data_IF_917093734805
#
_entry.id   IF_917093734805
#
_cell.length_a   1.000
_cell.length_b   1.000
_cell.length_c   1.000
_cell.angle_alpha   90.00
_cell.angle_beta   90.00
_cell.angle_gamma   90.00
#
_symmetry.space_group_name_H-M   'P 1'
#
loop_
_entity.id
_entity.type
_entity.pdbx_description
1 polymer ?
#
# COMPACT_ATOMS: atom_id res chain seq x y z
N UNK A 1 -72.23 25.03 -58.40
CA UNK A 1 -73.10 24.31 -57.78
C UNK A 1 -72.46 23.92 -56.21
N UNK A 2 -73.62 24.27 -55.66
CA UNK A 2 -74.52 24.26 -54.90
C UNK A 2 -74.40 23.34 -53.89
N UNK A 3 -74.65 24.17 -52.59
CA UNK A 3 -76.46 24.25 -51.96
C UNK A 3 -76.36 24.15 -50.82
N UNK A 4 -75.87 24.83 -49.79
CA UNK A 4 -77.33 25.28 -48.91
C UNK A 4 -77.24 24.52 -47.40
N UNK A 5 -77.45 24.92 -46.51
CA UNK A 5 -78.44 25.46 -45.24
C UNK A 5 -78.49 24.74 -44.09
N UNK A 6 -78.69 24.36 -42.72
CA UNK A 6 -79.71 25.60 -42.29
C UNK A 6 -79.64 24.99 -40.63
N UNK A 7 -78.55 25.96 -40.12
CA UNK A 7 -79.90 26.30 -38.67
C UNK A 7 -80.48 25.53 -37.99
N UNK A 8 -80.54 25.73 -36.64
CA UNK A 8 -80.61 25.80 -35.40
C UNK A 8 -80.57 25.40 -34.11
N UNK A 9 -80.36 26.00 -33.46
CA UNK A 9 -81.22 26.91 -31.74
C UNK A 9 -80.93 26.30 -30.88
N UNK A 10 -80.79 26.51 -30.03
CA UNK A 10 -80.97 25.78 -28.55
C UNK A 10 -80.20 26.31 -27.44
N UNK A 11 -80.22 27.42 -26.59
CA UNK A 11 -79.51 27.61 -25.17
C UNK A 11 -80.90 27.25 -24.49
N UNK A 12 -80.59 27.36 -22.98
CA UNK A 12 -79.39 27.33 -22.06
C UNK A 12 -79.60 26.31 -21.17
N UNK A 13 -78.67 26.14 -19.99
CA UNK A 13 -78.35 24.74 -19.01
C UNK A 13 -77.12 25.38 -18.86
N UNK A 14 -77.62 26.27 -17.35
CA UNK A 14 -76.25 26.28 -16.17
C UNK A 14 -76.18 25.25 -15.46
N UNK A 15 -74.68 24.82 -15.37
CA UNK A 15 -74.38 23.26 -14.88
C UNK A 15 -73.31 24.09 -13.42
N UNK A 16 -73.25 23.66 -12.17
CA UNK A 16 -72.73 24.37 -11.52
C UNK A 16 -70.96 24.34 -11.06
N UNK A 17 -70.27 25.68 -10.65
CA UNK A 17 -69.00 25.17 -10.64
C UNK A 17 -68.61 24.68 -9.68
N UNK A 18 -67.79 23.72 -10.14
CA UNK A 18 -67.05 23.20 -9.06
C UNK A 18 -66.18 23.57 -8.62
N UNK A 19 -65.70 23.82 -7.29
CA UNK A 19 -64.31 24.94 -6.63
C UNK A 19 -63.09 23.54 -7.21
N UNK A 20 -61.96 24.42 -8.00
CA UNK A 20 -60.83 24.11 -7.88
C UNK A 20 -60.06 23.66 -6.92
N UNK A 21 -60.09 22.01 -6.90
CA UNK A 21 -58.95 21.13 -6.14
C UNK A 21 -57.78 21.57 -5.60
N UNK A 22 -57.36 22.46 -4.52
CA UNK A 22 -55.92 22.55 -4.12
C UNK A 22 -54.99 21.89 -4.55
N UNK A 23 -53.36 22.16 -5.06
CA UNK A 23 -52.75 21.26 -5.24
C UNK A 23 -51.92 20.65 -4.14
N UNK A 24 -51.97 19.52 -4.03
CA UNK A 24 -51.21 19.18 -2.94
C UNK A 24 -50.27 19.37 -2.87
N UNK A 25 -49.45 19.58 -1.17
CA UNK A 25 -48.16 19.49 -1.07
C UNK A 25 -47.38 18.80 -1.96
N UNK A 26 -46.02 19.53 -2.13
CA UNK A 26 -44.93 18.62 -3.37
C UNK A 26 -44.45 17.70 -1.90
N UNK A 27 -44.38 16.21 -2.17
CA UNK A 27 -43.52 15.19 -1.81
C UNK A 27 -42.31 15.88 -1.69
N UNK A 28 -41.59 15.93 -0.60
CA UNK A 28 -40.47 16.12 -0.67
C UNK A 28 -39.36 14.99 -0.95
N UNK A 29 -39.18 15.31 -1.99
CA UNK A 29 -38.23 14.22 -2.93
C UNK A 29 -37.17 14.08 -1.92
N UNK A 30 -36.75 12.96 -1.33
CA UNK A 30 -35.48 13.10 -0.12
C UNK A 30 -33.94 13.20 -1.56
N UNK A 31 -32.81 13.53 -1.34
CA UNK A 31 -32.21 13.88 -2.04
C UNK A 31 -31.29 12.01 -2.33
N UNK A 32 -31.28 12.41 -3.72
CA UNK A 32 -30.91 10.87 -4.27
C UNK A 32 -29.77 10.49 -3.61
N UNK A 33 -29.37 9.47 -3.00
CA UNK A 33 -28.24 9.30 -2.12
C UNK A 33 -26.67 9.65 -2.83
N UNK A 34 -26.03 9.54 -1.98
CA UNK A 34 -24.75 10.32 -2.91
C UNK A 34 -24.25 9.07 -3.27
N UNK A 35 -23.61 9.50 -4.58
CA UNK A 35 -23.10 8.23 -5.79
C UNK A 35 -22.34 7.53 -4.86
N UNK A 36 -22.30 6.39 -4.10
CA UNK A 36 -21.18 5.37 -3.63
C UNK A 36 -20.21 5.60 -4.84
N UNK A 37 -19.06 6.19 -4.05
CA UNK A 37 -17.45 6.04 -4.84
C UNK A 37 -17.51 4.46 -5.35
N UNK A 38 -17.20 4.30 -6.52
CA UNK A 38 -17.28 2.87 -7.07
C UNK A 38 -15.71 2.48 -6.57
N UNK A 39 -15.28 1.56 -5.84
CA UNK A 39 -13.99 0.68 -5.15
C UNK A 39 -13.16 1.04 -7.04
N UNK A 40 -11.91 1.93 -6.58
CA UNK A 40 -11.11 2.11 -7.39
C UNK A 40 -10.40 1.00 -7.90
N UNK A 41 -10.13 0.55 -9.22
CA UNK A 41 -9.68 -0.71 -9.92
C UNK A 41 -8.41 -1.08 -8.51
N UNK A 42 -7.83 -2.60 -8.33
CA UNK A 42 -6.84 -2.90 -7.20
C UNK A 42 -5.53 -2.10 -7.92
N UNK A 43 -5.06 -2.08 -8.88
CA UNK A 43 -3.87 -1.14 -9.45
C UNK A 43 -3.88 0.41 -8.80
N UNK A 44 -5.02 0.91 -8.78
CA UNK A 44 -4.95 1.89 -8.38
C UNK A 44 -4.49 2.21 -6.81
N UNK A 45 -5.45 1.55 -6.35
CA UNK A 45 -5.21 1.40 -4.49
C UNK A 45 -3.83 1.16 -4.07
N UNK A 46 -3.05 0.16 -4.82
CA UNK A 46 -1.84 0.00 -4.45
C UNK A 46 -1.10 0.76 -4.69
N UNK A 47 -1.09 1.65 -5.60
CA UNK A 47 -0.86 3.07 -6.31
C UNK A 47 -0.77 3.70 -4.85
N UNK A 48 -2.35 4.45 -4.57
CA UNK A 48 -2.66 5.49 -3.53
C UNK A 48 -1.53 4.71 -2.20
N UNK A 49 -1.73 3.87 -1.86
CA UNK A 49 -1.49 3.30 -0.61
C UNK A 49 0.74 3.61 -0.79
N UNK A 50 1.09 3.22 -1.68
CA UNK A 50 2.92 3.93 -2.18
C UNK A 50 2.69 5.33 -1.86
N UNK A 51 2.05 6.10 -2.44
CA UNK A 51 1.69 7.77 -2.37
C UNK A 51 1.83 7.92 -1.07
N UNK A 52 0.42 7.53 -0.09
CA UNK A 52 -0.31 7.56 1.17
C UNK A 52 1.66 7.29 2.41
N UNK A 53 1.82 6.32 2.27
CA UNK A 53 3.65 5.77 2.65
C UNK A 53 4.79 6.80 2.37
N UNK A 54 4.78 7.30 1.62
CA UNK A 54 5.91 7.80 0.57
C UNK A 54 5.27 9.36 1.58
N UNK A 55 4.15 9.97 1.06
CA UNK A 55 3.84 11.18 2.03
C UNK A 55 4.56 10.75 3.78
N UNK A 56 3.54 10.17 4.25
CA UNK A 56 3.81 9.99 5.33
C UNK A 56 5.59 9.48 6.44
N UNK A 57 6.21 8.91 5.03
CA UNK A 57 7.65 9.20 5.75
C UNK A 57 8.31 10.48 5.63
N UNK A 58 7.83 11.43 4.93
CA UNK A 58 8.48 12.80 4.91
C UNK A 58 7.88 13.82 5.85
N UNK A 59 6.97 12.98 6.15
CA UNK A 59 6.22 14.11 7.24
C UNK A 59 6.47 13.09 8.45
N UNK A 60 7.57 11.98 8.87
CA UNK A 60 8.40 11.41 9.94
C UNK A 60 8.03 10.67 10.74
N UNK A 61 8.86 10.13 11.38
CA UNK A 61 8.76 8.82 11.99
C UNK A 61 7.14 8.13 12.56
N UNK A 62 6.83 8.93 13.34
CA UNK A 62 5.51 8.68 13.95
C UNK A 62 4.21 8.64 12.85
N UNK A 63 4.02 9.55 12.21
CA UNK A 63 3.20 9.66 11.14
C UNK A 63 3.19 8.40 9.99
N UNK A 64 4.90 8.06 9.98
CA UNK A 64 5.00 6.73 9.19
C UNK A 64 4.53 5.54 9.64
N UNK A 65 4.74 5.12 11.40
CA UNK A 65 4.47 4.07 11.64
C UNK A 65 2.62 3.97 11.33
N UNK A 66 1.55 5.31 11.97
CA UNK A 66 0.29 5.00 11.44
C UNK A 66 0.26 5.21 9.96
N UNK A 67 0.37 5.85 9.47
CA UNK A 67 0.22 5.18 7.90
C UNK A 67 0.35 3.63 7.65
N UNK A 68 1.59 3.23 7.95
CA UNK A 68 1.59 1.38 7.79
C UNK A 68 0.78 1.23 8.39
N UNK A 69 0.10 1.08 9.73
CA UNK A 69 -0.87 0.58 10.47
C UNK A 69 -2.52 0.91 9.63
N UNK A 70 -2.35 1.68 9.14
CA UNK A 70 -3.79 2.05 8.39
C UNK A 70 -3.51 1.45 6.83
N UNK A 71 -2.68 1.35 6.01
CA UNK A 71 -2.46 0.53 4.97
C UNK A 71 -2.54 -1.24 4.98
N UNK A 72 -2.05 -1.29 6.61
CA UNK A 72 -2.28 -3.32 6.90
C UNK A 72 -3.53 -3.31 7.40
N UNK A 73 -4.87 -2.54 7.53
CA UNK A 73 -5.86 -2.29 7.54
C UNK A 73 -6.70 -2.47 6.32
N UNK A 74 -6.21 -2.57 5.13
CA UNK A 74 -6.78 -2.91 4.13
C UNK A 74 -7.58 -4.05 3.37
N UNK A 75 -8.67 -4.70 2.96
CA UNK A 75 -9.49 -5.44 3.18
C UNK A 75 -8.77 -6.74 2.04
N UNK A 76 -7.51 -6.09 1.57
CA UNK A 76 -6.69 -7.01 0.28
C UNK A 76 -5.98 -7.34 1.36
N UNK A 77 -5.49 -8.25 2.08
CA UNK A 77 -3.89 -7.72 3.18
C UNK A 77 -2.46 -8.66 2.10
N UNK A 78 -2.95 -8.97 0.85
CA UNK A 78 -1.84 -9.19 -0.09
C UNK A 78 -1.38 -7.73 -1.01
N UNK A 79 -1.96 -7.23 -1.23
CA UNK A 79 -1.44 -6.24 -1.75
C UNK A 79 -1.49 -4.93 -0.51
N UNK A 80 -1.91 -4.99 0.55
CA UNK A 80 -1.47 -4.47 1.65
C UNK A 80 0.11 -4.87 2.00
N UNK A 81 0.22 -5.56 2.45
CA UNK A 81 1.33 -6.21 2.99
C UNK A 81 2.47 -5.84 1.39
N UNK A 82 1.93 -6.20 0.60
CA UNK A 82 3.18 -5.78 -0.58
C UNK A 82 3.72 -4.36 -0.62
N UNK A 83 2.29 -3.37 -0.80
CA UNK A 83 2.51 -2.01 -0.32
C UNK A 83 3.34 -1.76 0.54
N UNK A 84 3.21 -2.40 1.97
CA UNK A 84 3.89 -1.65 3.03
C UNK A 84 5.98 -2.57 2.59
N UNK A 85 5.71 -3.85 2.22
CA UNK A 85 7.16 -4.23 1.87
C UNK A 85 7.68 -3.67 0.92
N UNK A 86 7.35 -2.87 0.04
CA UNK A 86 7.54 -2.13 -1.06
C UNK A 86 8.50 -0.98 -0.99
N UNK A 87 7.67 0.01 0.18
CA UNK A 87 7.37 0.82 1.09
C UNK A 87 8.64 0.49 1.76
N UNK A 88 9.03 -0.07 2.94
CA UNK A 88 10.14 -0.72 3.52
C UNK A 88 11.00 -1.01 3.03
N UNK A 89 11.39 -1.42 1.84
CA UNK A 89 12.41 -1.61 1.26
C UNK A 89 13.27 0.07 0.71
N UNK A 90 11.95 0.69 0.32
CA UNK A 90 12.46 2.24 -0.21
C UNK A 90 13.28 2.75 0.95
N UNK A 91 12.26 2.67 1.95
CA UNK A 91 12.74 3.60 2.90
C UNK A 91 14.57 3.25 3.79
N UNK A 92 14.17 2.10 3.87
CA UNK A 92 15.46 1.10 4.51
C UNK A 92 16.84 1.61 3.28
N UNK A 93 16.63 1.78 2.22
CA UNK A 93 17.96 2.09 1.03
C UNK A 93 18.28 3.77 1.42
N UNK A 94 17.47 4.42 1.53
CA UNK A 94 17.44 6.11 2.02
C UNK A 94 17.74 6.20 3.30
N UNK A 95 17.69 5.37 4.05
CA UNK A 95 18.12 5.56 5.77
C UNK A 95 19.39 5.79 6.17
N UNK A 96 20.46 6.59 5.62
CA UNK A 96 22.03 6.12 5.37
C UNK A 96 22.83 5.91 6.92
N UNK A 97 22.16 6.31 7.48
CA UNK A 97 22.68 6.44 9.45
C UNK A 97 22.09 5.41 10.18
N UNK A 98 22.57 4.66 10.80
CA UNK A 98 22.53 3.55 11.62
C UNK A 98 21.41 4.41 12.87
N UNK A 99 21.41 4.91 13.72
CA UNK A 99 20.76 5.81 14.04
C UNK A 99 19.45 6.23 13.54
N UNK A 100 19.43 6.95 12.10
CA UNK A 100 17.81 6.80 12.14
C UNK A 100 17.58 5.37 11.67
N UNK A 101 17.99 5.02 11.00
CA UNK A 101 17.71 3.71 10.88
C UNK A 101 16.94 2.73 11.76
N UNK A 102 18.14 2.78 12.97
CA UNK A 102 17.03 2.16 14.01
C UNK A 102 16.49 2.69 14.81
N UNK A 103 15.74 4.08 15.12
CA UNK A 103 14.98 4.42 15.66
C UNK A 103 13.29 4.09 14.29
N UNK A 104 13.45 4.34 13.15
CA UNK A 104 12.55 3.89 12.26
C UNK A 104 12.05 2.45 12.56
N UNK A 105 13.06 2.02 12.67
CA UNK A 105 12.89 0.05 12.54
C UNK A 105 12.03 0.23 14.11
N UNK A 106 12.28 0.52 14.62
CA UNK A 106 11.81 0.49 16.10
C UNK A 106 10.29 1.51 16.44
N UNK A 107 10.11 2.08 15.72
CA UNK A 107 8.90 2.52 15.44
C UNK A 107 8.02 1.67 14.89
N UNK A 108 8.15 1.57 13.73
CA UNK A 108 7.39 0.52 12.67
C UNK A 108 7.09 -1.02 13.34
N UNK A 109 7.81 -1.07 14.74
CA UNK A 109 7.53 -2.81 15.03
C UNK A 109 6.47 -3.15 15.63
N UNK A 110 5.82 -2.31 16.19
CA UNK A 110 4.17 -2.80 16.58
C UNK A 110 3.19 -2.37 15.58
N UNK A 111 3.74 -1.57 14.87
CA UNK A 111 2.72 -1.12 13.48
C UNK A 111 2.67 -2.45 12.48
N UNK A 112 3.56 -3.74 12.98
CA UNK A 112 3.69 -4.18 11.96
C UNK A 112 3.61 -5.91 12.90
N UNK A 113 3.09 -5.62 13.91
CA UNK A 113 2.37 -6.51 15.03
C UNK A 113 1.55 -7.89 13.70
N UNK A 114 1.51 -8.87 14.60
CA UNK A 114 0.22 -9.44 13.53
C UNK A 114 0.54 -9.83 12.13
N UNK A 115 1.39 -9.12 11.39
CA UNK A 115 1.71 -9.40 10.04
C UNK A 115 3.15 -9.80 9.75
N UNK A 116 3.31 -11.43 9.59
CA UNK A 116 4.69 -11.99 9.37
C UNK A 116 5.46 -11.72 8.12
N UNK A 117 5.22 -10.93 7.10
CA UNK A 117 5.61 -11.45 5.61
C UNK A 117 6.51 -9.78 6.05
N UNK A 118 5.72 -8.54 6.40
CA UNK A 118 6.34 -7.34 6.24
C UNK A 118 7.16 -7.33 7.63
N UNK A 119 7.27 -7.64 8.84
CA UNK A 119 8.05 -7.61 9.86
C UNK A 119 9.06 -8.75 9.51
N UNK A 120 9.18 -9.34 9.07
CA UNK A 120 10.42 -10.40 8.44
C UNK A 120 11.15 -9.35 7.74
N UNK A 121 10.71 -8.90 6.60
CA UNK A 121 11.20 -7.89 5.71
C UNK A 121 11.91 -6.99 6.33
N UNK A 122 11.09 -6.02 7.56
CA UNK A 122 11.93 -5.17 8.59
C UNK A 122 13.10 -6.11 9.46
N UNK A 123 12.89 -7.02 9.62
CA UNK A 123 14.09 -7.52 10.75
C UNK A 123 14.92 -8.40 9.28
N UNK A 124 15.11 -8.62 8.36
CA UNK A 124 16.16 -8.50 7.71
C UNK A 124 16.53 -7.44 6.68
N UNK A 125 16.51 -6.12 6.95
CA UNK A 125 17.09 -4.88 6.73
C UNK A 125 17.80 -4.70 8.18
N UNK A 126 17.18 -5.12 9.24
CA UNK A 126 18.23 -4.66 10.48
C UNK A 126 19.46 -5.58 10.43
N UNK A 127 19.24 -6.72 10.07
CA UNK A 127 20.39 -7.94 10.01
C UNK A 127 21.05 -7.27 8.55
N UNK A 128 20.64 -6.77 7.73
CA UNK A 128 21.99 -6.38 6.30
C UNK A 128 22.22 -4.64 6.66
N UNK A 129 21.68 -4.22 7.77
CA UNK A 129 22.36 -2.90 8.25
C UNK A 129 23.24 -3.29 8.98
N UNK A 130 23.68 -4.38 10.47
CA UNK A 130 24.35 -4.47 10.88
C UNK A 130 25.35 -5.18 10.11
N UNK A 131 25.53 -6.07 9.64
CA UNK A 131 26.35 -6.89 8.85
C UNK A 131 26.91 -5.79 7.91
N UNK A 132 26.47 -4.46 7.01
CA UNK A 132 26.84 -3.46 6.31
C UNK A 132 28.15 -1.97 7.01
N UNK A 133 27.36 -1.47 8.60
CA UNK A 133 27.71 -1.00 9.73
C UNK A 133 28.56 -1.60 10.08
N UNK A 134 29.33 -2.88 10.48
CA UNK A 134 30.20 -3.78 11.25
C UNK A 134 29.48 -3.61 12.45
N UNK A 135 28.13 -3.90 12.63
CA UNK A 135 27.21 -3.99 14.16
C UNK A 135 28.14 -5.57 14.62
N UNK A 136 27.07 -6.13 15.58
CA UNK A 136 27.17 -7.47 15.59
C UNK A 136 25.83 -7.94 14.87
N UNK A 137 25.86 -8.77 14.64
CA UNK A 137 24.86 -10.15 14.27
C UNK A 137 25.03 -11.58 14.31
N UNK A 138 24.23 -12.07 13.43
CA UNK A 138 23.92 -13.95 13.62
C UNK A 138 24.25 -14.38 12.72
N UNK A 139 25.18 -15.30 12.51
CA UNK A 139 25.61 -16.11 11.33
C UNK A 139 24.06 -17.56 11.02
N UNK A 140 23.41 -17.63 12.69
CA UNK A 140 22.06 -18.33 12.26
C UNK A 140 21.35 -17.61 11.93
N UNK A 141 20.87 -15.97 12.17
CA UNK A 141 19.92 -15.19 11.20
C UNK A 141 20.53 -14.95 9.91
N UNK A 142 21.53 -15.53 9.76
CA UNK A 142 21.77 -15.10 7.82
C UNK A 142 21.59 -16.52 7.16
N UNK A 143 21.90 -17.28 7.86
CA UNK A 143 21.65 -18.64 7.55
C UNK A 143 20.16 -18.55 7.11
N UNK A 144 19.16 -18.51 8.03
CA UNK A 144 17.91 -18.58 8.18
C UNK A 144 17.10 -17.37 7.03
N UNK A 145 18.06 -16.37 6.57
CA UNK A 145 17.19 -15.72 6.10
C UNK A 145 16.44 -15.83 4.74
N UNK A 146 15.82 -15.12 3.87
CA UNK A 146 14.91 -15.15 2.87
C UNK A 146 15.90 -15.50 1.78
N UNK A 147 15.68 -15.99 0.43
CA UNK A 147 16.51 -15.23 -0.35
C UNK A 147 17.32 -14.39 -1.00
N UNK A 148 15.64 -13.00 -0.89
CA UNK A 148 15.73 -11.99 -0.92
C UNK A 148 17.05 -11.67 0.33
N UNK A 149 16.88 -11.72 1.33
CA UNK A 149 18.04 -11.15 2.35
C UNK A 149 19.22 -11.44 1.84
N UNK A 150 19.24 -13.20 1.66
CA UNK A 150 20.76 -13.55 1.14
C UNK A 150 21.58 -12.75 0.22
N UNK A 151 20.29 -12.75 -1.03
CA UNK A 151 20.68 -11.88 -2.20
C UNK A 151 21.33 -10.68 -2.04
N UNK A 152 20.32 -10.05 -1.36
CA UNK A 152 20.88 -8.51 -0.94
C UNK A 152 21.76 -8.21 -0.34
N UNK A 153 21.97 -9.44 0.65
CA UNK A 153 23.61 -9.47 1.53
C UNK A 153 24.67 -9.30 0.81
N UNK A 154 24.82 -10.46 -0.44
CA UNK A 154 25.79 -10.44 -1.85
C UNK A 154 25.76 -9.07 -2.40
N UNK A 155 24.86 -8.23 -2.52
CA UNK A 155 24.85 -7.01 -3.69
C UNK A 155 25.38 -5.57 -2.51
N UNK A 156 24.90 -6.30 -1.46
CA UNK A 156 25.44 -4.60 -0.16
C UNK A 156 26.55 -5.19 -0.34
N UNK A 157 27.32 -3.73 0.77
CA UNK A 157 28.49 -3.79 1.43
C UNK A 157 28.54 -5.05 2.48
N UNK A 158 28.96 -5.42 2.33
CA UNK A 158 28.90 -7.11 3.30
C UNK A 158 30.40 -7.36 4.31
N UNK A 159 30.53 -7.53 5.45
CA UNK A 159 31.79 -8.08 5.88
C UNK A 159 31.86 -9.49 5.03
N UNK A 160 33.16 -9.57 4.77
CA UNK A 160 33.88 -10.80 4.43
C UNK A 160 33.30 -11.61 5.07
N UNK A 161 33.18 -12.06 6.57
CA UNK A 161 32.81 -13.26 7.38
C UNK A 161 31.34 -13.49 6.52
N UNK A 162 30.70 -12.39 6.85
CA UNK A 162 29.22 -12.75 6.18
C UNK A 162 29.03 -13.17 4.41
N UNK A 163 30.11 -12.97 3.72
CA UNK A 163 30.55 -13.04 2.31
C UNK A 163 30.74 -15.30 2.57
N UNK A 164 32.25 -15.33 3.27
CA UNK A 164 32.76 -16.91 3.77
C UNK A 164 31.29 -17.63 4.15
N UNK A 165 30.22 -16.79 4.75
CA UNK A 165 29.15 -17.83 5.47
C UNK A 165 28.20 -18.26 4.04
N UNK A 166 27.64 -16.65 3.43
CA UNK A 166 26.85 -17.23 2.54
C UNK A 166 27.82 -18.00 1.22
N UNK A 167 28.73 -17.89 1.10
CA UNK A 167 29.51 -18.80 0.15
C UNK A 167 29.46 -20.39 0.20
N UNK A 168 29.56 -20.61 1.74
CA UNK A 168 29.46 -21.63 2.07
C UNK A 168 28.24 -22.23 2.37
N UNK A 169 26.85 -21.69 3.00
CA UNK A 169 25.98 -22.30 3.33
C UNK A 169 24.63 -21.32 2.82
N UNK A 170 24.53 -20.48 1.96
CA UNK A 170 23.36 -19.83 1.42
C UNK A 170 23.22 -21.12 0.58
N UNK A 171 21.34 -20.78 0.70
CA UNK A 171 20.27 -21.40 0.38
C UNK A 171 20.00 -21.54 -0.81
N UNK A 172 21.23 -20.90 -1.79
CA UNK A 172 20.62 -21.19 -3.42
C UNK A 172 22.30 -20.89 -4.19
N UNK A 173 22.28 -22.12 -4.70
CA UNK A 173 23.79 -22.30 -5.75
C UNK A 173 24.42 -21.02 -5.98
N UNK A 174 23.25 -19.49 -6.52
CA UNK A 174 23.49 -18.60 -7.40
C UNK A 174 23.80 -17.59 -6.16
N UNK A 175 23.36 -18.08 -5.00
CA UNK A 175 23.92 -17.00 -4.01
C UNK A 175 25.32 -17.25 -3.49
N UNK A 176 25.64 -18.66 -3.40
CA UNK A 176 26.86 -18.94 -3.09
C UNK A 176 27.96 -18.62 -3.82
N UNK A 177 27.80 -19.08 -5.71
CA UNK A 177 28.96 -18.79 -6.18
C UNK A 177 28.97 -17.06 -6.18
N UNK A 178 27.98 -16.46 -6.13
CA UNK A 178 28.43 -14.94 -6.21
C UNK A 178 28.84 -14.12 -4.97
N UNK A 179 28.86 -15.16 -3.72
CA UNK A 179 29.10 -14.37 -2.53
C UNK A 179 30.97 -14.85 -2.56
N UNK A 180 31.06 -16.47 -3.21
CA UNK A 180 32.65 -16.70 -3.22
C UNK A 180 33.49 -15.97 -4.51
N UNK A 181 32.93 -15.49 -5.54
CA UNK A 181 33.15 -14.65 -6.44
C UNK A 181 33.75 -13.01 -5.86
N UNK A 182 32.92 -12.63 -5.27
CA UNK A 182 32.55 -11.15 -4.89
C UNK A 182 34.00 -12.00 -3.46
N UNK A 183 34.33 -12.42 -2.97
CA UNK A 183 35.69 -12.42 -2.00
C UNK A 183 36.79 -12.66 -2.27
N UNK A 184 36.78 -13.52 -3.68
CA UNK A 184 38.11 -13.91 -4.25
C UNK A 184 38.57 -12.08 -4.80
N UNK A 185 37.54 -11.35 -5.54
CA UNK A 185 37.73 -10.00 -6.27
C UNK A 185 38.51 -9.29 -4.81
N UNK A 186 37.56 -9.38 -4.05
CA UNK A 186 38.47 -8.89 -2.51
C UNK A 186 40.11 -8.84 -2.18
N UNK A 187 40.28 -10.54 -2.05
CA UNK A 187 41.62 -10.83 -1.79
C UNK A 187 42.73 -10.70 -3.15
N UNK A 188 42.15 -10.43 -4.19
CA UNK A 188 42.58 -9.85 -4.93
C UNK A 188 43.52 -8.03 -5.20
N UNK A 189 42.79 -7.36 -4.27
CA UNK A 189 42.83 -6.09 -4.25
C UNK A 189 43.78 -5.37 -3.25
#
# INVERSE_FOLDING_TARGET
MGTSETQTGGTPGGAPRTPAARPAPAEHREPAGRPQAVPAPDRWRYARHLDRLAAAGAAGVAGEAGAVAAVLRDPDPVMAQSAVVTHLDRRAVRLSTDAGFREWARALHSALEGHAFPARRLREWTLLKAIAGGGSWSAAELEAASDWCQRTAVLSPASDEALALLAASARTRRVRTAAARRLDRRAAL
#
